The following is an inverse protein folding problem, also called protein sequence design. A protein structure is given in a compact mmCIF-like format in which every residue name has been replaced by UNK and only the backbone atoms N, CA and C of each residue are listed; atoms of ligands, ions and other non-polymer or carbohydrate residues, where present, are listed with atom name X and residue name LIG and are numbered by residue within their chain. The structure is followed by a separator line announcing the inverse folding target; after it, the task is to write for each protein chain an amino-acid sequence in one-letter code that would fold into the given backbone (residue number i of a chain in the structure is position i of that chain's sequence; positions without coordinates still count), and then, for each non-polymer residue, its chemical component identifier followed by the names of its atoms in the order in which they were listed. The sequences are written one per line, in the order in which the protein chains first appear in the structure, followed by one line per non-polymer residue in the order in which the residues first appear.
data_IF_063486404944
#
_entry.id   IF_063486404944
#
_cell.length_a   1.000
_cell.length_b   1.000
_cell.length_c   1.000
_cell.angle_alpha   90.00
_cell.angle_beta   90.00
_cell.angle_gamma   90.00
#
_symmetry.space_group_name_H-M   'P 1'
#
loop_
_entity.id
_entity.type
_entity.pdbx_description
1 polymer ?
#
# COMPACT_ATOMS: atom_id res chain seq x y z
N UNK A 1 8.59 11.99 7.07
CA UNK A 1 9.28 10.63 5.63
C UNK A 1 9.96 11.88 4.65
N UNK A 2 11.10 11.52 3.86
CA UNK A 2 11.30 11.61 2.83
C UNK A 2 10.64 11.47 1.44
N UNK A 3 9.83 10.45 1.61
CA UNK A 3 8.94 10.07 1.05
C UNK A 3 7.66 11.37 0.61
N UNK A 4 7.38 11.29 2.12
CA UNK A 4 6.17 12.44 2.44
C UNK A 4 6.57 13.92 1.92
N UNK A 5 7.74 14.51 2.41
CA UNK A 5 8.09 15.68 1.79
C UNK A 5 8.36 15.60 -0.01
N UNK A 6 8.70 14.54 -0.66
CA UNK A 6 8.37 14.20 -2.29
C UNK A 6 7.24 14.22 -2.25
N UNK A 7 6.20 13.79 -1.63
CA UNK A 7 4.72 13.83 -2.05
C UNK A 7 4.33 15.43 -2.15
N UNK A 8 4.62 16.24 -0.88
CA UNK A 8 4.24 17.42 -0.67
C UNK A 8 4.74 18.21 -1.96
N UNK A 9 5.89 18.11 -2.31
CA UNK A 9 6.70 18.48 -2.80
C UNK A 9 6.44 18.18 -4.79
N UNK A 10 6.03 16.85 -5.25
CA UNK A 10 5.23 17.16 -6.57
C UNK A 10 3.69 17.49 -6.42
N UNK A 11 2.94 17.42 -5.57
CA UNK A 11 1.83 18.38 -5.19
C UNK A 11 1.86 19.46 -5.65
N UNK A 12 2.72 20.47 -5.18
CA UNK A 12 2.92 21.57 -5.13
C UNK A 12 3.68 22.20 -6.69
N UNK A 13 4.59 20.79 -7.19
CA UNK A 13 5.66 21.54 -8.47
C UNK A 13 4.03 21.52 -9.84
N UNK A 14 3.57 19.90 -9.62
CA UNK A 14 2.48 19.80 -10.82
C UNK A 14 1.75 19.89 -10.71
N UNK A 15 0.72 20.17 -11.89
CA UNK A 15 -0.61 20.45 -11.80
C UNK A 15 -1.80 19.27 -11.62
N UNK A 16 -1.19 18.26 -10.24
CA UNK A 16 -2.42 17.13 -9.89
C UNK A 16 -3.57 16.85 -9.14
N UNK A 17 -4.22 16.68 -9.76
CA UNK A 17 -5.57 16.72 -8.77
C UNK A 17 -5.07 15.58 -6.85
N UNK A 18 -5.09 16.88 -6.37
CA UNK A 18 -4.72 16.34 -4.61
C UNK A 18 -5.59 15.52 -3.82
N UNK A 19 -6.94 15.29 -4.44
CA UNK A 19 -7.86 14.32 -4.67
C UNK A 19 -7.28 12.89 -4.44
N UNK A 20 -6.36 12.62 -5.54
CA UNK A 20 -6.19 11.41 -6.18
C UNK A 20 -4.71 11.48 -6.37
N UNK A 21 -4.03 11.36 -5.53
CA UNK A 21 -2.55 11.02 -5.11
C UNK A 21 -2.07 9.62 -4.61
N UNK A 22 -1.62 8.68 -5.66
CA UNK A 22 -1.32 7.18 -5.11
C UNK A 22 -0.23 6.90 -4.92
N UNK A 23 0.33 6.12 -4.23
CA UNK A 23 1.55 5.67 -3.40
C UNK A 23 1.88 4.60 -4.18
N UNK A 24 2.92 3.56 -4.39
CA UNK A 24 3.02 2.48 -4.82
C UNK A 24 4.64 2.12 -4.48
N UNK A 25 5.07 0.95 -4.16
CA UNK A 25 6.85 0.56 -4.68
C UNK A 25 6.95 -0.91 -4.77
N UNK A 26 7.71 -1.50 -4.95
CA UNK A 26 8.39 -2.62 -4.80
C UNK A 26 9.48 -2.86 -4.11
N UNK A 27 9.52 -4.06 -3.62
CA UNK A 27 10.59 -4.62 -3.12
C UNK A 27 10.66 -3.38 -1.56
N UNK A 28 12.30 -3.10 -1.65
CA UNK A 28 12.58 -1.46 -0.66
C UNK A 28 11.65 -0.74 -0.87
N UNK A 29 10.86 0.08 -2.32
CA UNK A 29 10.04 0.83 -2.62
C UNK A 29 8.67 0.19 -1.72
N UNK A 30 8.29 -0.94 -1.62
CA UNK A 30 7.08 -1.87 -1.14
C UNK A 30 7.82 -1.57 0.63
N UNK A 31 8.65 -1.58 1.42
CA UNK A 31 8.75 -1.55 2.42
C UNK A 31 8.60 -0.02 2.93
N UNK A 32 9.10 0.78 2.21
CA UNK A 32 9.11 2.14 1.99
C UNK A 32 7.39 2.74 2.24
N UNK A 33 6.63 2.22 1.44
CA UNK A 33 5.21 2.08 1.63
C UNK A 33 4.67 1.94 2.88
N UNK A 34 4.96 0.66 3.12
CA UNK A 34 4.67 0.30 4.82
C UNK A 34 4.85 1.30 5.86
N UNK A 35 6.21 1.96 5.52
CA UNK A 35 7.18 2.68 6.92
C UNK A 35 6.63 4.11 6.22
N UNK A 36 5.69 4.91 5.31
CA UNK A 36 5.03 5.97 5.20
C UNK A 36 4.23 5.86 6.18
N UNK A 37 3.32 4.65 5.65
CA UNK A 37 1.88 4.18 6.59
C UNK A 37 1.94 4.30 8.01
N UNK A 38 3.04 3.89 8.22
CA UNK A 38 3.63 3.42 9.90
C UNK A 38 4.00 5.09 10.54
N UNK A 39 4.32 5.90 9.56
CA UNK A 39 4.87 7.26 10.35
C UNK A 39 3.57 8.52 10.01
N UNK A 40 3.08 8.25 8.97
CA UNK A 40 2.80 9.31 8.85
C UNK A 40 0.68 9.06 9.02
N UNK A 41 0.54 8.38 8.89
CA UNK A 41 -0.68 7.12 9.37
C UNK A 41 -1.95 7.97 9.00
N UNK A 42 -2.82 9.11 9.58
CA UNK A 42 -3.63 9.61 9.28
C UNK A 42 -3.65 11.06 8.60
N UNK A 43 -2.43 11.27 8.45
CA UNK A 43 -2.35 13.11 7.64
C UNK A 43 -1.87 12.03 6.43
N UNK A 44 -1.50 11.14 6.10
CA UNK A 44 -1.34 10.34 4.32
C UNK A 44 -1.96 11.39 3.21
N UNK A 45 -0.97 12.18 2.75
CA UNK A 45 -1.36 12.66 0.96
C UNK A 45 -2.06 11.65 0.14
N UNK A 46 -1.76 10.64 -0.13
CA UNK A 46 -2.01 9.50 -0.61
C UNK A 46 -3.44 9.37 -0.56
N UNK A 47 -4.71 9.27 -1.49
CA UNK A 47 -5.93 8.36 -1.31
C UNK A 47 -5.88 6.87 -1.44
N UNK A 48 -4.97 6.31 -1.62
CA UNK A 48 -4.72 4.81 -2.18
C UNK A 48 -3.57 4.32 -2.04
N UNK A 49 -2.84 3.10 -1.56
CA UNK A 49 -1.31 2.54 -1.61
C UNK A 49 -1.26 1.26 -2.38
N UNK A 50 -0.67 0.70 -3.20
CA UNK A 50 -0.37 -0.30 -4.06
C UNK A 50 1.53 -0.84 -2.97
N UNK A 51 1.33 -1.97 -2.24
CA UNK A 51 2.98 -2.26 -1.57
C UNK A 51 2.85 -3.41 -2.23
N UNK A 52 4.32 -3.95 -2.79
CA UNK A 52 4.64 -4.85 -3.96
C UNK A 52 5.94 -5.58 -3.22
N UNK A 53 5.48 -6.64 -2.41
CA UNK A 53 6.46 -7.49 -1.87
C UNK A 53 7.38 -6.72 -0.97
N UNK A 54 6.53 -6.20 -0.17
CA UNK A 54 7.32 -5.58 1.08
C UNK A 54 6.91 -5.87 2.63
N UNK A 55 7.63 -4.91 3.66
CA UNK A 55 7.48 -5.58 4.85
C UNK A 55 6.89 -4.69 5.52
N UNK A 56 5.12 -5.10 5.83
CA UNK A 56 4.43 -3.97 6.84
C UNK A 56 4.43 -4.65 8.27
N UNK A 57 4.88 -5.77 8.87
CA UNK A 57 4.57 -5.70 10.15
C UNK A 57 4.79 -4.83 11.49
N UNK A 58 5.70 -3.85 10.91
CA UNK A 58 6.22 -3.39 12.14
C UNK A 58 5.45 -1.59 11.91
N UNK A 59 4.59 -1.73 10.81
CA UNK A 59 3.27 -0.64 10.40
C UNK A 59 2.13 -1.27 11.24
N UNK A 60 1.94 -2.37 10.97
CA UNK A 60 1.18 -3.33 11.87
C UNK A 60 1.39 -3.07 13.09
N UNK A 61 1.95 -3.22 13.68
CA UNK A 61 2.57 -3.44 15.45
C UNK A 61 2.36 -1.87 16.01
N UNK A 62 2.77 -0.94 15.22
CA UNK A 62 2.70 0.29 15.74
C UNK A 62 0.51 1.13 15.39
N UNK A 63 0.22 0.98 14.13
CA UNK A 63 -0.92 1.16 14.12
C UNK A 63 -2.06 0.54 14.38
N UNK A 64 -1.60 -1.08 14.56
CA UNK A 64 -2.98 -1.33 14.69
C UNK A 64 -4.20 -1.38 13.43
N UNK A 65 -5.03 -1.40 13.94
CA UNK A 65 -6.51 -1.37 13.11
C UNK A 65 -6.54 -0.04 12.62
N UNK A 66 -6.28 0.92 12.61
CA UNK A 66 -5.66 2.98 11.96
C UNK A 66 -5.04 2.54 10.89
N UNK A 67 -4.04 1.14 10.67
CA UNK A 67 -4.02 1.17 9.24
C UNK A 67 -5.08 0.92 7.80
N UNK A 68 -6.34 0.57 8.45
CA UNK A 68 -7.34 0.27 7.40
C UNK A 68 -8.04 1.68 7.29
N UNK A 69 -7.26 2.37 7.52
CA UNK A 69 -7.72 3.92 6.98
C UNK A 69 -7.86 4.25 6.12
N UNK A 70 -6.24 3.58 5.12
CA UNK A 70 -6.32 4.10 4.11
C UNK A 70 -6.46 2.78 3.32
N UNK A 71 -7.16 2.92 2.36
CA UNK A 71 -7.44 1.96 0.97
C UNK A 71 -5.97 1.62 0.63
N UNK A 72 -5.71 -0.10 0.42
CA UNK A 72 -4.73 -0.51 0.07
C UNK A 72 -5.18 -2.16 -0.54
N UNK A 73 -3.71 -2.10 -1.52
CA UNK A 73 -3.75 -3.76 -2.02
C UNK A 73 -2.73 -4.07 -2.05
N UNK A 74 -2.58 -5.05 -1.23
CA UNK A 74 -0.55 -5.46 -1.50
C UNK A 74 -0.67 -6.45 -2.08
N UNK A 75 0.73 -6.97 -3.03
CA UNK A 75 1.13 -8.28 -3.36
C UNK A 75 2.72 -8.60 -3.02
N UNK A 76 2.28 -10.09 -3.24
CA UNK A 76 3.79 -10.63 -2.83
C UNK A 76 3.29 -11.94 -3.87
N UNK A 77 4.46 -12.88 -3.67
CA UNK A 77 4.92 -13.90 -4.20
C UNK A 77 5.14 -14.69 -2.68
N UNK A 78 4.57 -16.23 -2.96
CA UNK A 78 4.64 -16.94 -1.66
C UNK A 78 5.69 -17.55 -1.64
N UNK A 79 6.81 -17.97 -2.59
CA UNK A 79 8.08 -18.13 -2.98
C UNK A 79 9.39 -17.69 -2.99
N UNK A 80 8.96 -16.30 -1.75
CA UNK A 80 9.52 -15.16 -1.76
C UNK A 80 10.86 -15.33 -1.33
N UNK A 81 12.45 -15.26 -1.49
CA UNK A 81 13.61 -15.75 -0.92
C UNK A 81 13.89 -14.72 -0.36
N UNK A 82 13.48 -13.52 -0.88
CA UNK A 82 14.41 -11.99 -0.07
C UNK A 82 13.41 -11.32 0.91
N UNK A 83 12.48 -11.14 0.65
CA UNK A 83 11.12 -10.67 2.04
C UNK A 83 10.89 -11.59 1.87
N UNK A 84 10.13 -11.78 3.42
CA UNK A 84 9.39 -13.46 3.90
C UNK A 84 7.92 -12.68 3.21
N UNK A 85 6.61 -13.20 2.89
CA UNK A 85 5.85 -13.36 2.39
C UNK A 85 4.82 -12.98 3.46
N UNK A 86 4.94 -13.06 4.82
CA UNK A 86 4.74 -12.62 6.20
C UNK A 86 4.49 -11.08 6.23
N UNK A 87 5.52 -10.98 5.64
CA UNK A 87 5.45 -8.94 5.22
C UNK A 87 4.64 -8.33 5.02
N UNK A 88 3.39 -8.90 4.55
CA UNK A 88 2.19 -8.55 3.76
C UNK A 88 0.83 -9.18 4.51
N UNK A 89 1.37 -10.52 4.71
CA UNK A 89 0.01 -11.43 4.65
C UNK A 89 -0.41 -10.82 6.40
N UNK A 90 0.64 -10.66 7.50
CA UNK A 90 0.47 -10.36 8.97
C UNK A 90 -0.57 -8.88 8.87
N UNK A 91 -0.26 -7.81 8.50
CA UNK A 91 -0.08 -6.86 8.16
C UNK A 91 -2.10 -6.20 7.97
N UNK A 92 -2.20 -7.27 6.24
CA UNK A 92 -3.58 -7.62 6.20
C UNK A 92 -4.85 -8.56 6.74
N UNK A 93 -4.30 -9.24 7.13
CA UNK A 93 -4.89 -10.43 7.94
C UNK A 93 -5.55 -9.37 9.34
N UNK A 94 -4.33 -9.06 9.49
CA UNK A 94 -4.78 -8.01 11.33
C UNK A 94 -5.64 -6.86 10.88
N UNK A 95 -5.53 -6.33 9.50
CA UNK A 95 -6.20 -4.80 9.13
C UNK A 95 -7.95 -5.84 8.63
N UNK A 96 -8.35 -6.81 8.51
CA UNK A 96 -9.31 -7.78 7.87
C UNK A 96 -9.93 -8.15 9.19
N UNK A 97 -9.18 -8.11 10.11
CA UNK A 97 -10.03 -9.01 11.65
C UNK A 97 -10.83 -7.62 12.16
N UNK A 98 -10.46 -6.06 12.19
CA UNK A 98 -10.58 -4.66 12.49
C UNK A 98 -12.21 -4.71 12.58
N UNK A 99 -12.68 -3.93 13.85
CA UNK A 99 -14.17 -3.76 13.28
C UNK A 99 -14.00 -2.28 13.71
N UNK A 100 -13.07 -1.91 13.85
CA UNK A 100 -12.59 -0.41 14.49
C UNK A 100 -11.34 0.66 14.31
N UNK A 101 -11.09 1.12 12.82
CA UNK A 101 -12.10 1.70 12.10
C UNK A 101 -12.64 0.18 11.45
N UNK A 102 -13.39 0.02 10.70
CA UNK A 102 -13.82 -0.97 9.36
C UNK A 102 -13.02 -0.64 8.74
N UNK A 103 -11.98 -1.61 7.69
CA UNK A 103 -11.25 -1.28 6.55
C UNK A 103 -11.87 -0.39 5.65
N UNK A 104 -11.33 0.18 5.09
CA UNK A 104 -11.90 1.50 3.90
C UNK A 104 -11.87 0.12 2.09
N UNK A 105 -10.82 -0.24 2.48
CA UNK A 105 -10.79 -1.33 1.03
C UNK A 105 -9.37 -2.13 1.25
N UNK A 106 -8.91 -3.27 1.98
CA UNK A 106 -7.59 -3.63 2.52
C UNK A 106 -7.94 -4.73 1.36
N UNK A 107 -7.35 -5.39 0.11
CA UNK A 107 -6.71 -6.37 -0.07
C UNK A 107 -5.48 -7.19 -0.45
N UNK A 108 -5.24 -8.35 -0.45
CA UNK A 108 -4.12 -8.93 -0.43
C UNK A 108 -4.33 -10.10 -1.37
N UNK A 109 -3.07 -10.09 -2.25
CA UNK A 109 -3.07 -10.78 -3.49
C UNK A 109 -1.59 -11.66 -3.42
N UNK A 110 -1.75 -13.16 -3.24
CA UNK A 110 -0.62 -13.53 -3.21
C UNK A 110 -0.53 -14.43 -4.27
N UNK A 111 0.50 -14.74 -5.17
CA UNK A 111 0.95 -14.96 -6.47
C UNK A 111 1.68 -16.49 -5.74
N UNK A 112 1.14 -17.96 -6.05
CA UNK A 112 2.18 -19.34 -5.86
C UNK A 112 3.05 -19.39 -6.68
N UNK A 113 3.74 -19.86 -6.26
CA UNK A 113 5.02 -20.11 -6.57
C UNK A 113 6.14 -19.11 -7.01
N UNK A 114 5.15 -17.86 -6.93
CA UNK A 114 6.10 -16.71 -7.55
C UNK A 114 7.26 -16.53 -6.01
N UNK A 115 8.33 -16.02 -6.56
CA UNK A 115 9.73 -15.10 -5.97
C UNK A 115 9.54 -14.18 -5.65
N UNK A 116 10.79 -13.36 -5.61
CA UNK A 116 10.99 -12.00 -5.23
C UNK A 116 9.93 -10.87 -6.25
N UNK A 117 10.27 -11.33 -7.44
CA UNK A 117 9.64 -10.29 -8.71
C UNK A 117 8.13 -11.15 -8.27
N UNK A 118 7.49 -9.90 -7.75
CA UNK A 118 6.02 -10.04 -7.65
C UNK A 118 5.02 -8.49 -8.42
N UNK A 119 6.15 -7.97 -8.83
CA UNK A 119 5.69 -6.56 -9.30
C UNK A 119 5.58 -6.36 -11.07
N UNK A 120 6.45 -7.28 -11.69
CA UNK A 120 6.17 -7.58 -13.10
C UNK A 120 4.59 -7.95 -13.63
N UNK A 121 4.24 -8.88 -13.41
CA UNK A 121 2.64 -8.86 -13.47
C UNK A 121 1.54 -8.78 -12.30
N UNK A 122 1.71 -7.91 -11.92
CA UNK A 122 0.73 -6.65 -10.82
C UNK A 122 1.14 -5.43 -11.66
N UNK A 123 2.30 -5.09 -12.14
CA UNK A 123 2.16 -3.93 -12.68
C UNK A 123 1.66 -3.80 -14.59
N UNK A 124 2.11 -4.54 -14.94
CA UNK A 124 1.79 -5.28 -16.82
C UNK A 124 0.29 -5.53 -17.21
N UNK A 125 -0.10 -6.04 -15.76
CA UNK A 125 -1.36 -6.56 -15.31
C UNK A 125 -1.64 -8.05 -16.08
N UNK A 126 -0.81 -8.51 -16.24
CA UNK A 126 -0.49 -10.03 -17.24
C UNK A 126 -1.37 -11.08 -15.53
N UNK A 127 -1.05 -11.01 -14.36
CA UNK A 127 -1.80 -11.40 -13.59
C UNK A 127 -3.19 -11.18 -13.47
N UNK A 128 -3.72 -10.23 -14.01
CA UNK A 128 -5.28 -10.31 -14.13
C UNK A 128 -5.59 -9.04 -12.86
N UNK A 129 -4.84 -8.57 -12.80
CA UNK A 129 -5.00 -7.50 -10.99
C UNK A 129 -4.94 -6.24 -12.01
N UNK A 130 -5.88 -5.27 -11.93
CA UNK A 130 -6.04 -4.09 -12.64
C UNK A 130 -5.95 -2.84 -11.45
N UNK A 131 -4.95 -3.18 -11.11
CA UNK A 131 -4.50 -1.84 -9.84
C UNK A 131 -4.87 -0.46 -10.25
N UNK A 132 -4.47 -0.37 -11.61
CA UNK A 132 -4.54 1.11 -11.88
C UNK A 132 -6.49 1.66 -11.97
N UNK A 133 -7.42 0.49 -12.40
CA UNK A 133 -8.68 0.68 -12.38
C UNK A 133 -8.95 1.16 -10.92
N UNK A 134 -8.84 -0.05 -9.82
CA UNK A 134 -8.87 0.16 -8.37
C UNK A 134 -8.54 1.27 -7.38
N UNK A 135 -6.86 1.74 -8.20
CA UNK A 135 -6.70 3.05 -7.83
C UNK A 135 -7.73 4.43 -7.77
N UNK A 136 -7.97 4.73 -9.19
CA UNK A 136 -9.24 5.32 -9.29
C UNK A 136 -10.22 5.41 -8.99
N UNK A 137 -10.54 4.27 -8.33
CA UNK A 137 -12.03 4.19 -7.73
C UNK A 137 -11.47 4.84 -6.15
N UNK A 138 -10.21 5.27 -5.77
CA UNK A 138 -10.08 6.01 -4.43
C UNK A 138 -9.83 7.15 -4.41
N UNK A 139 -10.53 7.98 -3.73
CA UNK A 139 -10.26 9.63 -3.68
C UNK A 139 -10.30 10.17 -2.49
N UNK A 140 -9.74 10.79 -1.80
CA UNK A 140 -9.69 11.46 -0.60
C UNK A 140 -11.07 11.95 -0.27
N UNK A 141 -12.06 11.95 0.49
CA UNK A 141 -12.74 12.67 0.72
C UNK A 141 -12.78 14.28 1.73
N UNK A 142 -11.53 14.86 2.04
CA UNK A 142 -11.20 15.83 3.35
C UNK A 142 -10.21 16.82 1.95
N UNK A 143 -11.15 17.98 1.80
CA UNK A 143 -10.42 19.11 1.58
C UNK A 143 -9.56 19.34 2.25
N UNK A 144 -8.65 20.32 2.11
CA UNK A 144 -7.76 20.94 3.49
C UNK A 144 -8.44 21.50 4.27
#
# INVERSE_FOLDING_TARGET
TDIDAFLQWAASHYGVDQSRIYLTGLSCGGIGTWEYLRTVGANALPAAVVPICGNGIDAWNQRGCLLGNMPMWAFHGDADGTIPVQGSIVPLTGVAACTSPVAADARLTIYPGVGHDSWTATYNLSAGHDIYAWLLTHRRTTTP
#
